data_IF_597258191806
#
_entry.id   IF_597258191806
#
_cell.length_a   1.000
_cell.length_b   1.000
_cell.length_c   1.000
_cell.angle_alpha   90.00
_cell.angle_beta   90.00
_cell.angle_gamma   90.00
#
_symmetry.space_group_name_H-M   'P 1'
#
loop_
_entity.id
_entity.type
_entity.pdbx_description
1 polymer ?
#
# COMPACT_ATOMS: atom_id res chain seq x y z
N UNK A 1 2.75 -6.50 28.76
CA UNK A 1 1.90 -6.72 27.58
C UNK A 1 2.65 -7.70 27.12
N UNK A 2 1.28 -8.64 26.50
CA UNK A 2 1.90 -9.87 25.57
C UNK A 2 1.86 -9.10 24.43
N UNK A 3 3.10 -10.27 23.07
CA UNK A 3 3.05 -9.54 22.33
C UNK A 3 2.71 -9.43 21.41
N UNK A 4 1.52 -10.31 21.53
CA UNK A 4 -0.24 -9.99 20.37
C UNK A 4 -0.88 -8.90 20.88
N UNK A 5 -0.86 -8.27 22.12
CA UNK A 5 -1.47 -7.12 22.29
C UNK A 5 -0.36 -5.99 21.71
N UNK A 6 0.89 -5.85 21.94
CA UNK A 6 1.70 -5.17 20.93
C UNK A 6 1.57 -5.12 19.71
N UNK A 7 1.08 -5.95 19.14
CA UNK A 7 0.93 -6.29 17.79
C UNK A 7 -0.17 -5.44 17.02
N UNK A 8 -1.30 -5.88 17.62
CA UNK A 8 -2.59 -5.44 17.34
C UNK A 8 -2.78 -3.67 17.84
N UNK A 9 -2.23 -2.96 18.63
CA UNK A 9 -1.76 -2.19 19.28
C UNK A 9 -0.96 -0.91 17.96
N UNK A 10 0.30 -1.44 17.43
CA UNK A 10 1.31 -1.10 16.48
C UNK A 10 0.37 -1.47 15.08
N UNK A 11 -0.69 -2.28 14.69
CA UNK A 11 -1.50 -2.10 14.03
C UNK A 11 -2.03 -1.44 13.93
N UNK A 12 -3.32 -1.15 14.60
CA UNK A 12 -4.07 -0.64 14.72
C UNK A 12 -3.64 1.22 14.76
N UNK A 13 -2.41 1.51 15.49
CA UNK A 13 -2.01 2.85 15.33
C UNK A 13 -1.44 3.14 13.66
N UNK A 14 -0.94 2.25 13.09
CA UNK A 14 -0.82 2.58 11.95
C UNK A 14 -1.72 2.37 11.06
N UNK A 15 -2.67 1.50 11.43
CA UNK A 15 -4.07 1.55 10.33
C UNK A 15 -4.82 3.05 10.50
N UNK A 16 -5.06 3.42 11.72
CA UNK A 16 -5.49 4.65 11.46
C UNK A 16 -4.48 5.80 11.18
N UNK A 17 -3.03 6.03 11.29
CA UNK A 17 -2.61 6.43 9.88
C UNK A 17 -2.75 6.18 8.65
N UNK A 18 -2.65 5.29 7.86
CA UNK A 18 -3.06 4.93 6.56
C UNK A 18 -4.68 5.74 6.48
N UNK A 19 -5.69 5.58 7.16
CA UNK A 19 -7.22 5.97 7.08
C UNK A 19 -6.94 7.43 6.76
N UNK A 20 -5.86 8.23 7.63
CA UNK A 20 -5.71 9.41 7.46
C UNK A 20 -4.94 10.06 6.42
N UNK A 21 -4.36 9.18 6.00
CA UNK A 21 -3.23 9.78 4.50
C UNK A 21 -4.07 9.64 3.51
N UNK A 22 -5.23 8.29 3.62
CA UNK A 22 -6.24 8.02 2.30
C UNK A 22 -7.05 9.31 2.54
N UNK A 23 -7.67 9.24 3.56
CA UNK A 23 -8.65 10.56 3.63
C UNK A 23 -8.16 12.01 3.30
N UNK A 24 -6.94 12.12 3.48
CA UNK A 24 -6.40 13.54 3.28
C UNK A 24 -5.93 13.40 1.50
N UNK A 25 -5.62 12.58 1.26
CA UNK A 25 -5.38 12.15 -0.43
C UNK A 25 -6.97 12.17 -1.21
N UNK A 26 -7.67 11.59 -0.13
CA UNK A 26 -9.29 12.23 -1.21
C UNK A 26 -9.66 13.45 -1.40
N UNK A 27 -9.35 14.04 -0.22
CA UNK A 27 -9.81 15.80 -0.11
C UNK A 27 -8.86 16.62 -0.98
N UNK A 28 -7.23 15.94 -1.25
CA UNK A 28 -6.81 16.90 -2.26
C UNK A 28 -7.37 16.89 -3.62
N UNK A 29 -7.69 14.74 -4.01
CA UNK A 29 -7.74 14.82 -5.12
C UNK A 29 -9.61 15.14 -5.27
N UNK A 30 -10.78 15.41 -4.69
CA UNK A 30 -11.52 15.60 -4.55
C UNK A 30 -11.89 17.87 -5.29
N UNK A 31 -10.81 18.18 -4.32
CA UNK A 31 -10.56 19.45 -4.09
C UNK A 31 -10.05 19.90 -5.94
N UNK A 32 -8.84 18.96 -6.42
CA UNK A 32 -8.47 19.15 -7.57
C UNK A 32 -9.52 19.03 -8.77
N UNK A 33 -10.44 18.17 -8.66
CA UNK A 33 -11.54 17.39 -9.49
C UNK A 33 -12.44 18.84 -9.41
N UNK A 34 -13.02 19.46 -8.57
CA UNK A 34 -13.77 20.76 -8.29
C UNK A 34 -13.39 21.95 -9.01
N UNK A 35 -11.60 21.85 -9.01
CA UNK A 35 -10.99 23.18 -9.59
C UNK A 35 -11.03 23.46 -10.81
N UNK A 36 -11.96 23.22 -11.70
CA UNK A 36 -11.95 23.21 -13.79
C UNK A 36 -10.55 22.98 -13.91
N UNK A 37 -9.94 21.98 -13.55
CA UNK A 37 -8.41 21.80 -13.74
C UNK A 37 -9.12 20.42 -14.23
N UNK A 38 -9.28 20.28 -15.92
CA UNK A 38 -9.24 18.94 -16.54
C UNK A 38 -7.91 18.45 -16.40
N UNK A 39 -7.19 17.63 -15.69
CA UNK A 39 -6.82 16.94 -15.48
C UNK A 39 -6.72 15.46 -15.59
N UNK A 40 -6.33 14.45 -16.30
CA UNK A 40 -6.62 12.80 -16.72
C UNK A 40 -6.68 12.17 -15.65
N UNK A 41 -5.78 12.66 -14.51
CA UNK A 41 -5.57 12.00 -13.14
C UNK A 41 -6.96 11.48 -12.50
N UNK A 42 -8.12 12.58 -12.93
CA UNK A 42 -9.62 12.26 -12.36
C UNK A 42 -10.37 11.36 -12.79
N UNK A 43 -10.34 10.69 -14.28
CA UNK A 43 -11.04 10.14 -14.74
C UNK A 43 -10.93 8.99 -14.59
N UNK A 44 -9.83 8.60 -13.89
CA UNK A 44 -9.40 7.07 -13.65
C UNK A 44 -8.62 7.50 -12.47
N UNK A 45 -8.98 7.47 -10.68
CA UNK A 45 -8.52 6.35 -9.76
C UNK A 45 -7.40 7.46 -8.99
N UNK A 46 -7.54 7.30 -7.83
CA UNK A 46 -7.31 7.90 -6.57
C UNK A 46 -5.66 7.71 -6.05
N UNK A 47 -5.44 8.61 -5.23
CA UNK A 47 -3.87 8.64 -4.88
C UNK A 47 -4.07 7.87 -3.05
N UNK A 48 -3.85 7.05 -2.97
CA UNK A 48 -3.44 5.90 -2.02
C UNK A 48 -1.83 5.74 -1.55
N UNK A 49 -1.32 6.36 -0.30
CA UNK A 49 -0.05 6.39 0.47
C UNK A 49 -0.31 5.14 1.36
N UNK A 50 -1.92 4.94 1.54
CA UNK A 50 -1.59 3.82 2.27
C UNK A 50 -1.02 2.57 1.75
N UNK A 51 -0.92 2.28 0.72
CA UNK A 51 0.06 1.36 0.57
C UNK A 51 1.61 0.83 1.04
N UNK A 52 1.92 2.24 1.44
CA UNK A 52 3.10 2.54 2.25
C UNK A 52 2.98 2.06 3.45
N UNK A 53 1.73 2.13 4.24
CA UNK A 53 1.80 1.68 5.27
C UNK A 53 1.54 0.31 5.87
N UNK A 54 1.00 -0.48 4.85
CA UNK A 54 0.37 -1.69 4.55
C UNK A 54 2.04 -2.65 4.38
N UNK A 55 2.84 -1.79 3.53
CA UNK A 55 3.76 -2.43 3.27
C UNK A 55 5.04 -2.03 4.45
N UNK A 56 4.48 -1.61 5.23
CA UNK A 56 5.15 -1.88 6.92
C UNK A 56 4.78 -2.54 7.64
N UNK A 57 3.68 -2.91 7.52
CA UNK A 57 3.30 -3.85 8.37
C UNK A 57 3.38 -5.02 8.07
N UNK A 58 3.30 -4.92 7.04
CA UNK A 58 3.49 -6.44 6.15
C UNK A 58 5.05 -6.75 6.62
N UNK A 59 5.90 -5.72 6.53
CA UNK A 59 7.70 -6.17 7.25
C UNK A 59 7.47 -6.32 8.22
N UNK A 60 6.36 -5.45 9.32
CA UNK A 60 7.01 -5.88 10.79
C UNK A 60 6.44 -7.36 11.24
N UNK A 61 4.83 -7.69 10.62
CA UNK A 61 3.99 -8.59 11.38
C UNK A 61 3.51 -9.40 10.28
N UNK A 62 4.71 -9.25 9.30
CA UNK A 62 3.81 -10.31 8.14
C UNK A 62 2.91 -10.69 7.36
N UNK A 63 1.87 -11.57 7.75
CA UNK A 63 0.62 -12.33 7.54
C UNK A 63 -0.50 -11.33 7.85
N UNK A 64 0.03 -10.93 9.23
CA UNK A 64 -0.74 -9.81 9.64
C UNK A 64 -1.63 -8.80 8.95
N UNK A 65 -0.52 -8.15 8.10
CA UNK A 65 -0.63 -6.41 7.29
C UNK A 65 -1.89 -7.28 6.17
N UNK A 66 -2.48 -8.39 5.91
CA UNK A 66 -3.63 -8.69 4.76
C UNK A 66 -4.92 -8.12 5.53
N UNK A 67 -5.03 -8.09 7.03
CA UNK A 67 -6.18 -7.57 7.72
C UNK A 67 -6.26 -5.98 7.17
N UNK A 68 -5.06 -5.00 7.55
CA UNK A 68 -5.13 -3.82 7.10
C UNK A 68 -6.06 -3.77 5.54
N UNK A 69 -4.86 -4.22 4.94
CA UNK A 69 -5.30 -4.19 3.54
C UNK A 69 -6.94 -4.59 3.26
N UNK A 70 -8.06 -5.38 3.72
CA UNK A 70 -8.91 -5.27 3.79
C UNK A 70 -9.69 -4.49 4.32
N UNK A 71 -9.33 -3.65 5.15
CA UNK A 71 -10.16 -2.76 5.69
C UNK A 71 -9.64 -1.60 4.86
N UNK A 72 -8.55 -1.20 4.11
CA UNK A 72 -8.23 0.02 3.74
C UNK A 72 -9.27 0.08 1.96
N UNK A 73 -9.13 -1.36 1.35
CA UNK A 73 -9.97 -1.63 0.18
C UNK A 73 -11.55 -0.98 0.67
N UNK A 74 -12.37 -1.64 1.91
CA UNK A 74 -13.41 -1.03 2.76
C UNK A 74 -13.56 0.53 2.68
N UNK A 75 -12.39 1.46 3.33
CA UNK A 75 -12.37 2.58 3.13
C UNK A 75 -12.27 3.32 1.61
N UNK A 76 -11.71 2.78 0.40
CA UNK A 76 -11.83 3.14 -0.78
C UNK A 76 -13.19 3.11 -1.40
N UNK A 77 -13.79 1.90 -1.38
CA UNK A 77 -15.13 1.76 -1.27
C UNK A 77 -16.33 2.85 -1.03
N UNK A 78 -15.69 3.19 0.52
CA UNK A 78 -16.57 4.78 0.88
C UNK A 78 -16.12 6.00 -0.14
N UNK A 79 -14.70 6.28 0.27
CA UNK A 79 -14.24 7.15 0.01
C UNK A 79 -14.66 7.67 -1.93
N UNK A 80 -14.37 6.64 -2.53
CA UNK A 80 -14.18 6.76 -3.97
C UNK A 80 -15.42 5.68 -4.56
N UNK A 81 -16.52 5.60 -3.80
CA UNK A 81 -17.78 4.59 -4.00
C UNK A 81 -18.12 5.70 -5.20
N UNK A 82 -18.68 6.80 -5.61
CA UNK A 82 -18.73 7.49 -6.52
C UNK A 82 -18.01 7.08 -7.91
N UNK A 83 -17.25 7.30 -8.03
CA UNK A 83 -15.55 7.08 -9.29
C UNK A 83 -15.69 5.34 -9.48
N UNK A 84 -15.73 4.21 -8.04
CA UNK A 84 -15.93 2.85 -8.50
C UNK A 84 -17.20 2.06 -9.23
N UNK A 85 -18.27 2.77 -8.36
CA UNK A 85 -19.99 2.09 -8.66
C UNK A 85 -20.34 2.47 -9.75
N UNK A 86 -19.37 3.32 -10.77
CA UNK A 86 -20.07 3.85 -12.41
C UNK A 86 -20.66 2.78 -13.42
N UNK A 87 -19.31 1.53 -13.12
CA UNK A 87 -19.18 0.13 -13.53
C UNK A 87 -18.55 -0.93 -12.82
N UNK A 88 -19.14 -2.07 -13.17
CA UNK A 88 -18.57 -3.18 -12.29
C UNK A 88 -17.03 -3.70 -12.30
N UNK A 89 -16.67 -3.14 -13.54
CA UNK A 89 -15.14 -3.41 -13.70
C UNK A 89 -13.91 -2.97 -13.10
N UNK A 90 -14.35 -1.80 -12.79
CA UNK A 90 -13.26 -0.94 -11.56
C UNK A 90 -13.08 -1.31 -10.04
N UNK A 91 -14.50 -1.94 -9.53
CA UNK A 91 -14.65 -2.79 -7.89
C UNK A 91 -13.75 -3.90 -8.48
N UNK A 92 -13.99 -4.65 -9.57
CA UNK A 92 -12.91 -5.74 -9.89
C UNK A 92 -11.31 -5.48 -10.32
N UNK A 93 -10.84 -4.06 -10.71
CA UNK A 93 -9.78 -3.95 -11.39
C UNK A 93 -8.63 -3.35 -9.71
N UNK A 94 -9.83 -2.98 -8.74
CA UNK A 94 -8.89 -2.58 -7.38
C UNK A 94 -8.89 -3.88 -6.67
N UNK A 95 -9.65 -5.25 -6.38
CA UNK A 95 -10.05 -5.99 -5.70
C UNK A 95 -8.85 -6.76 -6.62
N UNK A 96 -8.27 -6.50 -7.83
CA UNK A 96 -7.04 -7.57 -8.36
C UNK A 96 -5.76 -6.71 -7.77
N UNK A 97 -5.92 -5.16 -7.56
CA UNK A 97 -4.51 -4.94 -7.49
C UNK A 97 -4.08 -5.49 -6.23
N UNK A 98 -5.45 -4.99 -5.40
CA UNK A 98 -4.73 -5.24 -3.75
C UNK A 98 -4.37 -7.14 -3.53
N UNK A 99 -5.20 -7.58 -4.53
CA UNK A 99 -4.82 -9.15 -4.20
C UNK A 99 -3.16 -9.51 -5.03
N UNK A 100 -2.97 -8.79 -6.07
CA UNK A 100 -1.23 -8.54 -6.07
C UNK A 100 -0.87 -7.75 -5.37
N UNK A 101 -0.63 -6.98 -4.98
CA UNK A 101 -0.25 -6.36 -3.74
C UNK A 101 -0.17 -7.32 -2.92
N UNK A 102 -0.93 -7.75 -2.33
CA UNK A 102 -0.86 -8.97 -1.21
C UNK A 102 0.22 -10.38 -1.88
N UNK A 103 -0.27 -10.63 -2.44
CA UNK A 103 0.42 -11.97 -3.22
C UNK A 103 2.16 -11.83 -3.40
N UNK A 104 2.53 -10.35 -3.61
CA UNK A 104 4.20 -10.38 -3.69
C UNK A 104 4.45 -9.49 -2.61
N UNK A 105 3.48 -9.33 -1.26
CA UNK A 105 4.15 -8.98 -0.36
C UNK A 105 4.68 -10.35 0.34
N UNK A 106 3.93 -11.29 -0.16
CA UNK A 106 3.94 -12.34 0.80
C UNK A 106 5.15 -13.92 0.10
N UNK A 107 5.42 -13.13 -1.01
CA UNK A 107 6.26 -13.83 -1.99
C UNK A 107 7.83 -13.49 -1.75
N UNK A 108 7.84 -12.65 -0.86
CA UNK A 108 8.95 -11.49 -0.50
C UNK A 108 10.02 -11.96 0.72
N UNK A 109 9.33 -13.22 1.33
CA UNK A 109 9.91 -14.45 2.71
C UNK A 109 11.05 -15.06 1.68
N UNK A 110 10.42 -15.43 1.09
CA UNK A 110 11.69 -16.05 -0.17
C UNK A 110 12.36 -15.66 -0.89
N UNK A 111 12.74 -14.38 -1.25
CA UNK A 111 13.75 -13.50 -1.88
C UNK A 111 14.70 -13.02 -0.54
N UNK A 112 15.90 -13.87 -0.67
CA UNK A 112 17.45 -13.53 0.20
C UNK A 112 18.12 -12.44 -0.40
N UNK A 113 18.28 -11.70 -0.58
CA UNK A 113 19.69 -10.57 -0.88
C UNK A 113 20.13 -10.14 0.19
N UNK A 114 21.87 -10.30 -0.23
CA UNK A 114 22.89 -10.29 1.05
C UNK A 114 23.78 -9.15 0.22
N UNK A 115 23.21 -8.22 -0.42
CA UNK A 115 24.01 -7.53 -1.04
C UNK A 115 24.25 -5.69 -1.13
N UNK A 116 21.94 -5.77 -1.02
CA UNK A 116 22.00 -4.32 -1.51
C UNK A 116 21.10 -3.31 -0.12
N UNK A 117 21.73 -2.50 0.18
CA UNK A 117 21.27 -1.45 0.84
C UNK A 117 19.80 -1.56 1.05
N UNK A 118 19.86 -1.52 2.38
CA UNK A 118 18.20 -1.99 2.43
C UNK A 118 16.84 -0.84 2.24
N UNK A 119 17.20 0.39 2.11
CA UNK A 119 16.82 1.10 1.32
C UNK A 119 16.61 1.34 0.02
N UNK A 120 17.22 0.72 -0.56
CA UNK A 120 17.56 0.12 -2.15
C UNK A 120 16.55 -1.15 -2.16
N UNK A 121 16.54 -1.87 -1.63
CA UNK A 121 16.04 -3.29 -1.23
C UNK A 121 14.51 -2.92 -1.20
N UNK A 122 14.09 -2.44 0.13
CA UNK A 122 12.53 -1.43 -0.09
C UNK A 122 11.79 -0.84 -1.49
N UNK A 123 13.37 0.28 -1.56
CA UNK A 123 12.71 0.62 -3.03
C UNK A 123 11.84 -0.14 -3.84
N UNK A 124 13.22 -1.04 -4.49
CA UNK A 124 13.23 -1.83 -5.40
C UNK A 124 12.03 -3.08 -5.27
N UNK A 125 11.50 -3.75 -4.00
CA UNK A 125 10.24 -4.56 -3.84
C UNK A 125 9.13 -3.74 -4.00
N UNK A 126 9.30 -2.22 -3.51
CA UNK A 126 7.56 -1.25 -3.95
C UNK A 126 7.74 -1.00 -5.32
N UNK A 127 8.99 -0.86 -5.92
CA UNK A 127 8.49 -0.48 -7.75
C UNK A 127 7.54 -1.84 -8.27
N UNK A 128 8.18 -3.08 -7.88
CA UNK A 128 8.05 -4.35 -8.66
C UNK A 128 5.99 -4.10 -8.08
N UNK A 129 6.35 -4.10 -7.17
CA UNK A 129 4.30 -4.35 -6.57
C UNK A 129 3.68 -3.18 -7.45
N UNK A 130 4.15 -1.91 -7.45
CA UNK A 130 3.48 -1.03 -8.45
C UNK A 130 3.50 -1.15 -10.03
N UNK A 131 4.70 -1.90 -10.80
CA UNK A 131 4.43 -2.25 -12.29
C UNK A 131 3.59 -3.58 -12.06
N UNK A 132 3.54 -4.24 -11.05
CA UNK A 132 2.55 -5.56 -11.21
C UNK A 132 1.21 -5.18 -10.85
N UNK A 133 0.39 -4.17 -9.81
CA UNK A 133 -0.13 -3.68 -9.85
C UNK A 133 -0.92 -2.86 -11.05
N UNK A 134 -0.50 -2.33 -11.53
CA UNK A 134 -0.53 -1.39 -12.99
C UNK A 134 -0.92 -2.26 -14.43
N UNK A 135 0.09 -3.58 -14.41
CA UNK A 135 0.04 -4.90 -15.43
C UNK A 135 -1.27 -5.10 -15.39
N UNK A 136 -1.83 -5.69 -14.01
CA UNK A 136 -2.68 -6.16 -13.44
C UNK A 136 -4.15 -5.58 -13.73
N UNK A 137 -4.27 -4.06 -13.65
CA UNK A 137 -5.00 -3.44 -13.70
C UNK A 137 -5.51 -3.29 -14.98
N UNK A 138 -4.33 -3.19 -15.97
CA UNK A 138 -4.47 -2.42 -17.56
C UNK A 138 -4.73 -3.83 -18.17
N UNK A 139 -4.56 -4.60 -17.96
CA UNK A 139 -5.07 -6.36 -18.42
C UNK A 139 -6.29 -7.15 -18.02
N UNK A 140 -6.71 -6.53 -16.92
CA UNK A 140 -8.16 -6.80 -16.49
C UNK A 140 -9.00 -5.71 -17.19
N UNK A 141 -8.76 -3.82 -17.46
CA UNK A 141 -9.34 -3.59 -18.12
C UNK A 141 -9.18 -4.26 -19.80
N UNK A 142 -8.52 -4.26 -20.21
CA UNK A 142 -8.68 -4.65 -21.97
C UNK A 142 -9.39 -6.03 -21.60
N UNK A 143 -9.26 -6.96 -21.08
CA UNK A 143 -10.15 -8.05 -21.15
C UNK A 143 -11.48 -7.84 -20.62
N UNK A 144 -11.94 -7.25 -20.23
CA UNK A 144 -13.36 -6.50 -20.18
C UNK A 144 -13.92 -5.69 -20.70
N UNK A 145 -13.04 -4.98 -21.81
CA UNK A 145 -13.32 -3.98 -22.74
C UNK A 145 -13.65 -2.59 -22.13
N UNK A 146 -12.94 -2.32 -21.17
CA UNK A 146 -13.22 -0.67 -20.75
C UNK A 146 -12.21 0.01 -21.07
N UNK A 147 -12.81 1.16 -22.15
CA UNK A 147 -12.01 2.41 -22.29
C UNK A 147 -11.31 3.08 -21.45
N UNK A 148 -10.09 2.46 -20.75
CA UNK A 148 -9.05 2.90 -19.75
C UNK A 148 -8.21 3.93 -20.67
N UNK A 149 -8.02 5.21 -20.18
CA UNK A 149 -6.92 5.81 -20.47
C UNK A 149 -5.74 5.49 -19.97
N UNK A 150 -5.09 4.79 -20.68
CA UNK A 150 -3.47 4.71 -20.41
C UNK A 150 -2.96 5.72 -19.65
N UNK A 151 -3.23 7.08 -20.45
CA UNK A 151 -2.57 8.07 -19.61
C UNK A 151 -3.15 8.39 -18.25
N UNK A 152 -4.05 8.31 -17.95
CA UNK A 152 -4.87 8.21 -16.60
C UNK A 152 -4.02 7.35 -15.38
N UNK A 153 -4.17 6.44 -15.70
CA UNK A 153 -3.56 4.58 -14.71
C UNK A 153 -2.38 4.81 -15.22
N UNK A 154 -0.98 5.31 -15.92
CA UNK A 154 0.49 5.73 -15.66
C UNK A 154 -0.12 6.86 -14.77
N UNK A 155 -0.68 8.21 -15.00
CA UNK A 155 -0.14 9.35 -14.21
C UNK A 155 -0.60 8.91 -12.50
N UNK A 156 -1.31 7.97 -12.48
CA UNK A 156 -1.56 7.59 -11.05
C UNK A 156 -0.72 6.77 -10.61
N UNK A 157 -0.46 5.60 -10.88
CA UNK A 157 0.51 4.97 -10.46
C UNK A 157 1.87 5.64 -10.29
N UNK A 158 2.21 6.35 -11.39
CA UNK A 158 3.52 7.50 -11.32
C UNK A 158 3.17 8.13 -10.08
N UNK A 159 2.04 9.40 -9.99
CA UNK A 159 1.78 9.92 -8.46
C UNK A 159 2.01 9.50 -7.33
N UNK A 160 1.69 7.63 -6.89
CA UNK A 160 1.32 7.01 -6.32
C UNK A 160 3.07 6.63 -5.70
N UNK A 161 3.43 6.31 -6.76
CA UNK A 161 5.04 5.77 -6.98
C UNK A 161 6.03 6.71 -6.07
N UNK A 162 5.78 7.88 -6.80
CA UNK A 162 6.74 9.08 -5.83
C UNK A 162 6.47 9.37 -5.05
N UNK A 163 5.02 9.47 -4.46
CA UNK A 163 4.44 9.94 -2.88
C UNK A 163 4.88 8.95 -1.76
N UNK A 164 4.95 7.35 -2.41
CA UNK A 164 5.19 6.41 -1.78
C UNK A 164 6.55 6.01 -1.70
N UNK A 165 7.43 5.87 -2.39
CA UNK A 165 9.40 6.01 -2.71
C UNK A 165 9.25 7.22 -2.00
N UNK A 166 9.31 8.38 -1.36
CA UNK A 166 9.27 9.11 -0.58
C UNK A 166 9.11 8.62 0.96
N UNK A 167 8.09 8.03 1.38
CA UNK A 167 7.60 7.86 2.53
C UNK A 167 8.66 6.47 3.15
N UNK A 168 9.10 5.27 1.88
CA UNK A 168 9.67 4.49 2.43
C UNK A 168 11.37 4.65 2.28
N UNK A 169 11.47 5.63 1.42
CA UNK A 169 13.04 6.04 1.50
C UNK A 169 13.33 6.85 3.67
N UNK A 170 12.21 7.77 3.39
CA UNK A 170 12.54 7.99 5.01
C UNK A 170 12.30 6.93 6.39
N UNK A 171 11.13 5.95 6.07
CA UNK A 171 11.44 4.71 6.76
C UNK A 171 12.30 4.13 7.02
N UNK A 172 13.27 3.82 5.60
CA UNK A 172 14.13 3.05 5.48
C UNK A 172 15.24 3.82 6.02
N UNK A 173 15.74 5.06 6.09
CA UNK A 173 16.49 5.61 7.21
C UNK A 173 16.32 5.23 9.06
N UNK A 174 15.27 5.30 8.92
CA UNK A 174 14.84 5.08 10.46
C UNK A 174 14.68 3.15 10.86
N UNK A 175 15.90 2.88 11.53
CA UNK A 175 16.15 1.43 11.01
C UNK A 175 15.15 0.75 12.41
N UNK A 176 14.09 1.65 13.13
CA UNK A 176 13.02 0.80 14.01
C UNK A 176 11.89 0.39 13.41
N UNK A 177 11.81 1.17 12.04
CA UNK A 177 10.45 1.03 11.13
C UNK A 177 10.21 -0.05 10.63
N UNK A 178 11.20 -0.74 10.01
CA UNK A 178 11.54 -1.78 8.89
C UNK A 178 11.92 -2.98 10.05
N UNK A 179 11.58 -3.05 11.23
CA UNK A 179 12.05 -4.24 11.88
C UNK A 179 11.28 -5.46 11.86
N UNK A 180 11.84 -6.61 11.39
CA UNK A 180 10.69 -7.36 11.96
C UNK A 180 10.75 -7.72 13.55
N UNK A 181 9.26 -6.88 13.87
CA UNK A 181 9.32 -6.82 15.02
C UNK A 181 8.66 -7.83 16.41
N UNK A 182 7.94 -8.64 15.43
CA UNK A 182 7.75 -10.51 16.13
C UNK A 182 9.09 -10.96 16.76
N UNK A 183 9.94 -10.94 15.85
CA UNK A 183 11.35 -11.33 16.07
C UNK A 183 12.63 -10.68 16.94
N UNK A 184 11.98 -9.29 16.51
CA UNK A 184 12.61 -8.13 17.67
C UNK A 184 12.72 -8.66 19.13
N UNK A 185 11.02 -8.43 19.86
CA UNK A 185 10.49 -8.91 20.50
C UNK A 185 10.93 -10.15 21.08
N UNK A 186 10.91 -11.42 21.03
CA UNK A 186 11.06 -12.18 21.10
C UNK A 186 12.88 -12.46 21.36
N UNK A 187 13.63 -11.66 20.84
CA UNK A 187 14.97 -12.19 21.05
C UNK A 187 14.92 -10.76 22.31
N UNK A 188 14.60 -9.74 22.53
CA UNK A 188 14.62 -9.10 23.76
C UNK A 188 14.43 -9.59 24.83
N UNK A 189 12.42 -10.07 25.15
CA UNK A 189 12.36 -11.09 26.53
C UNK A 189 12.93 -12.44 26.61
N UNK A 190 13.67 -13.00 25.44
CA UNK A 190 14.96 -13.41 26.00
C UNK A 190 16.31 -13.50 26.38
N UNK A 191 16.96 -11.77 26.35
CA UNK A 191 17.87 -11.31 26.41
C UNK A 191 17.66 -10.72 28.47
N UNK A 192 16.18 -10.59 28.51
CA UNK A 192 15.48 -9.95 29.65
C UNK A 192 15.79 -11.11 30.64
N UNK A 193 15.20 -12.59 30.37
CA UNK A 193 15.14 -13.95 31.51
C UNK A 193 16.30 -14.18 31.74
N UNK A 194 17.83 -13.58 31.07
CA UNK A 194 19.19 -13.98 31.38
C UNK A 194 19.61 -12.77 32.26
N UNK A 195 19.48 -11.82 32.55
CA UNK A 195 19.56 -10.58 33.05
C UNK A 195 19.27 -10.43 34.72
#
# INVERSE_FOLDING_TARGET
MTIKKFMWLDILILMVLAIIMDSVAYIITDWIRSSSLELPIVESVFIAPSFTIIYLIYHRWKKFGLIPNVIIIILHFILYGKQIFISYEYPLMIIASYMIFSLTLLSYKWLKVTKIPDWLFHLMNFMVIYILMFLVEYAIGVILGIQLSLLGITLRHTMNVILSSIIIIVMSVQKKLLIDMETHLIKQSKEEDYA
#
